data_IF_302953362541
#
_entry.id   IF_302953362541
#
_cell.length_a   1.000
_cell.length_b   1.000
_cell.length_c   1.000
_cell.angle_alpha   90.00
_cell.angle_beta   90.00
_cell.angle_gamma   90.00
#
_symmetry.space_group_name_H-M   'P 1'
#
loop_
_entity.id
_entity.type
_entity.pdbx_description
1 polymer ?
#
# COMPACT_ATOMS: atom_id res chain seq x y z
N UNK A 1 11.71 -10.27 25.02
CA UNK A 1 11.80 -8.58 25.62
C UNK A 1 10.19 -8.85 26.74
N UNK A 2 9.41 -9.49 26.00
CA UNK A 2 7.91 -10.10 26.82
C UNK A 2 8.30 -10.78 28.14
N UNK A 3 9.19 -11.42 28.35
CA UNK A 3 9.57 -12.23 29.16
C UNK A 3 9.88 -11.40 30.22
N UNK A 4 10.32 -9.89 30.61
CA UNK A 4 10.72 -9.05 31.67
C UNK A 4 9.82 -8.64 32.18
N UNK A 5 8.33 -7.90 31.08
CA UNK A 5 7.50 -7.13 31.43
C UNK A 5 6.00 -8.26 31.79
N UNK A 6 5.86 -9.38 31.63
CA UNK A 6 5.08 -9.91 32.29
C UNK A 6 5.50 -11.51 32.32
N UNK A 7 4.35 -12.00 33.70
CA UNK A 7 4.31 -12.86 33.92
C UNK A 7 3.08 -13.93 34.32
N UNK A 8 2.41 -15.05 34.28
CA UNK A 8 1.21 -15.54 34.48
C UNK A 8 1.49 -17.07 33.81
N UNK A 9 0.17 -17.40 33.82
CA UNK A 9 -0.12 -18.85 33.27
C UNK A 9 -0.41 -18.45 31.52
N UNK A 10 -1.28 -17.22 31.25
CA UNK A 10 -1.46 -17.40 30.21
C UNK A 10 0.08 -17.00 29.13
N UNK A 11 0.70 -16.22 29.67
CA UNK A 11 1.82 -16.06 29.15
C UNK A 11 2.98 -17.08 28.87
N UNK A 12 3.07 -18.33 29.48
CA UNK A 12 3.72 -19.68 29.40
C UNK A 12 2.97 -20.67 28.67
N UNK A 13 1.58 -20.27 28.34
CA UNK A 13 0.78 -20.99 27.52
C UNK A 13 1.16 -20.25 26.17
N UNK A 14 0.60 -18.79 25.91
CA UNK A 14 1.21 -18.51 24.81
C UNK A 14 2.34 -18.69 24.15
N UNK A 15 3.31 -18.78 24.71
CA UNK A 15 5.07 -18.88 24.53
C UNK A 15 4.52 -20.31 23.61
N UNK A 16 4.21 -21.23 24.81
CA UNK A 16 4.21 -22.77 23.99
C UNK A 16 3.70 -22.88 22.81
N UNK A 17 2.67 -22.21 22.35
CA UNK A 17 2.06 -21.99 20.89
C UNK A 17 2.87 -21.47 19.94
N UNK A 18 3.16 -20.04 20.19
CA UNK A 18 3.93 -19.09 19.26
C UNK A 18 5.72 -19.84 19.04
N UNK A 19 6.09 -20.05 19.85
CA UNK A 19 7.44 -20.39 19.99
C UNK A 19 8.01 -21.44 19.83
N UNK A 20 6.90 -22.38 19.02
CA UNK A 20 7.22 -23.60 18.63
C UNK A 20 7.77 -23.68 17.16
N UNK A 21 9.06 -23.76 16.70
CA UNK A 21 9.37 -23.73 15.70
C UNK A 21 9.19 -24.77 14.77
N UNK A 22 9.17 -26.14 15.40
CA UNK A 22 9.33 -27.08 14.70
C UNK A 22 7.47 -27.49 14.11
N UNK A 23 6.57 -26.59 15.01
CA UNK A 23 5.08 -27.06 14.60
C UNK A 23 5.02 -26.39 13.11
N UNK A 24 4.06 -27.38 11.95
CA UNK A 24 4.24 -27.04 11.17
C UNK A 24 3.27 -25.61 10.51
N UNK A 25 2.41 -25.35 11.76
CA UNK A 25 1.61 -23.85 11.70
C UNK A 25 2.31 -22.70 11.42
N UNK A 26 3.62 -22.73 12.60
CA UNK A 26 4.44 -21.57 12.69
C UNK A 26 5.24 -22.05 11.76
N UNK A 27 5.46 -22.81 10.66
CA UNK A 27 6.46 -22.72 9.24
C UNK A 27 5.04 -22.02 8.72
N UNK A 28 3.78 -22.27 8.26
CA UNK A 28 3.23 -21.37 7.67
C UNK A 28 3.21 -19.85 8.20
N UNK A 29 3.10 -19.55 9.17
CA UNK A 29 3.22 -18.30 9.96
C UNK A 29 4.47 -17.70 9.14
N UNK A 30 5.61 -18.10 9.20
CA UNK A 30 6.89 -17.16 8.35
C UNK A 30 6.79 -16.76 7.41
N UNK A 31 5.79 -17.10 6.85
CA UNK A 31 5.46 -16.65 5.31
C UNK A 31 4.90 -14.88 5.59
N UNK A 32 4.30 -15.42 6.66
CA UNK A 32 3.85 -13.87 6.63
C UNK A 32 3.90 -12.60 7.41
N UNK A 33 4.90 -13.56 8.41
CA UNK A 33 5.00 -12.62 9.82
C UNK A 33 6.83 -12.77 9.58
N UNK A 34 7.04 -11.26 9.95
CA UNK A 34 8.52 -10.53 10.05
C UNK A 34 9.08 -11.12 11.82
N UNK A 35 10.37 -11.88 11.91
CA UNK A 35 10.79 -11.95 12.92
C UNK A 35 11.41 -13.50 13.03
N UNK A 36 11.71 -13.53 14.35
CA UNK A 36 12.49 -14.97 14.97
C UNK A 36 11.29 -15.72 16.17
N UNK A 37 10.98 -16.89 15.56
CA UNK A 37 10.00 -17.34 16.67
C UNK A 37 10.67 -17.65 18.10
N UNK A 38 11.54 -17.70 18.11
CA UNK A 38 12.43 -18.32 19.30
C UNK A 38 12.75 -16.33 20.33
N UNK A 39 12.34 -15.39 19.36
CA UNK A 39 12.35 -14.28 20.43
C UNK A 39 11.13 -13.75 20.51
N UNK A 40 9.95 -14.55 19.81
CA UNK A 40 8.92 -14.13 20.29
C UNK A 40 8.37 -13.59 19.40
N UNK A 41 8.68 -13.21 18.31
CA UNK A 41 8.23 -12.23 17.27
C UNK A 41 6.84 -12.11 16.66
N UNK A 42 6.55 -13.77 17.21
CA UNK A 42 5.14 -13.78 16.65
C UNK A 42 3.85 -13.94 17.07
N UNK A 43 4.21 -13.80 18.64
CA UNK A 43 3.34 -13.54 19.46
C UNK A 43 3.33 -11.72 20.25
N UNK A 44 4.63 -11.67 20.13
CA UNK A 44 4.59 -10.16 19.57
C UNK A 44 3.25 -9.25 18.73
N UNK A 45 3.25 -9.96 17.78
CA UNK A 45 2.67 -9.77 16.43
C UNK A 45 1.27 -10.04 16.69
N UNK A 46 0.96 -11.50 17.21
CA UNK A 46 -0.31 -11.52 17.69
C UNK A 46 -0.96 -10.50 18.28
N UNK A 47 -0.24 -11.00 19.67
CA UNK A 47 -0.16 -9.61 20.78
C UNK A 47 -1.29 -8.15 20.10
N UNK A 48 -0.43 -7.84 19.25
CA UNK A 48 -0.62 -6.94 18.68
C UNK A 48 -1.76 -6.18 17.75
N UNK A 49 -1.80 -7.43 16.71
CA UNK A 49 -3.48 -7.57 15.94
C UNK A 49 -5.00 -7.88 16.63
N UNK A 50 -4.46 -8.90 17.95
CA UNK A 50 -5.40 -8.96 18.59
C UNK A 50 -6.29 -7.66 19.62
N UNK A 51 -4.76 -6.56 20.23
CA UNK A 51 -5.13 -5.74 20.77
C UNK A 51 -5.54 -4.24 19.51
N UNK A 52 -4.97 -4.10 18.60
CA UNK A 52 -5.08 -3.23 17.75
C UNK A 52 -6.80 -3.40 17.31
N UNK A 53 -7.40 -4.29 17.25
CA UNK A 53 -8.60 -4.97 16.97
C UNK A 53 -10.25 -4.74 17.89
N UNK A 54 -9.37 -4.49 19.31
CA UNK A 54 -10.14 -4.60 20.45
C UNK A 54 -10.13 -3.18 20.67
N UNK A 55 -9.14 -2.36 20.29
CA UNK A 55 -9.10 -1.03 20.70
C UNK A 55 -8.26 -0.60 22.37
N UNK A 56 -7.37 -1.66 22.63
CA UNK A 56 -6.65 -1.70 23.84
C UNK A 56 -4.85 -1.95 23.65
N UNK A 57 -4.30 -1.07 24.44
CA UNK A 57 -3.44 -1.63 25.05
C UNK A 57 -2.38 -2.93 25.22
N UNK A 58 -1.52 -3.55 25.06
CA UNK A 58 -1.05 -4.71 25.11
C UNK A 58 -1.20 -5.28 26.83
N UNK A 59 -0.45 -4.08 27.46
CA UNK A 59 -0.61 -3.92 28.79
C UNK A 59 -1.93 -4.28 29.43
N UNK A 60 -2.88 -3.64 29.05
CA UNK A 60 -4.61 -3.73 29.46
C UNK A 60 -4.68 -5.41 29.24
N UNK A 61 -4.56 -5.78 27.43
CA UNK A 61 -4.93 -7.27 27.17
C UNK A 61 -4.24 -8.36 28.22
N UNK A 62 -3.09 -7.83 28.55
CA UNK A 62 -2.12 -8.81 29.16
C UNK A 62 -2.39 -8.88 30.96
N UNK A 63 -3.38 -7.87 31.19
CA UNK A 63 -3.61 -7.82 33.25
C UNK A 63 -4.68 -8.64 33.08
N UNK A 64 -5.94 -8.11 32.02
CA UNK A 64 -7.15 -8.71 31.72
C UNK A 64 -6.75 -10.57 31.90
N UNK A 65 -5.91 -10.99 30.47
CA UNK A 65 -5.40 -12.46 30.98
C UNK A 65 -4.56 -12.94 31.70
N UNK A 66 -4.33 -12.31 32.56
CA UNK A 66 -2.72 -12.88 33.74
C UNK A 66 -2.89 -14.45 34.12
N UNK A 67 -4.45 -14.44 34.58
CA UNK A 67 -4.87 -15.38 35.13
C UNK A 67 -5.28 -16.86 34.51
N UNK A 68 -5.78 -16.31 33.17
CA UNK A 68 -6.14 -17.32 32.16
C UNK A 68 -4.84 -18.67 31.68
N UNK A 69 -5.36 -19.93 31.84
CA UNK A 69 -5.11 -20.78 31.42
C UNK A 69 -4.90 -21.03 30.02
N UNK A 70 -5.85 -20.96 29.10
CA UNK A 70 -6.09 -20.64 27.76
C UNK A 70 -5.85 -19.79 27.03
N UNK A 71 -5.14 -19.94 26.04
CA UNK A 71 -4.40 -18.98 24.45
C UNK A 71 -6.07 -18.83 23.90
N UNK A 72 -7.00 -19.66 23.88
CA UNK A 72 -7.88 -19.93 22.87
C UNK A 72 -8.13 -18.54 21.86
N UNK A 73 -8.63 -17.60 22.28
CA UNK A 73 -8.77 -16.44 21.83
C UNK A 73 -7.65 -15.84 20.74
N UNK A 74 -6.50 -15.33 21.67
CA UNK A 74 -5.33 -15.16 20.59
C UNK A 74 -5.87 -15.97 19.77
N UNK A 75 -4.94 -17.16 19.62
CA UNK A 75 -4.88 -18.09 18.68
C UNK A 75 -5.78 -17.94 17.76
N UNK A 76 -7.13 -18.16 17.74
CA UNK A 76 -7.87 -18.13 17.25
C UNK A 76 -8.23 -16.62 16.05
N UNK A 77 -8.49 -15.82 16.93
CA UNK A 77 -8.06 -14.48 16.18
C UNK A 77 -6.80 -14.82 14.84
N UNK A 78 -5.83 -14.82 15.88
CA UNK A 78 -4.46 -14.75 14.88
C UNK A 78 -4.87 -15.73 13.82
N UNK A 79 -5.41 -17.16 13.83
CA UNK A 79 -5.33 -17.86 12.82
C UNK A 79 -6.16 -17.81 12.06
N UNK A 80 -7.41 -16.79 12.29
CA UNK A 80 -8.52 -16.40 11.38
C UNK A 80 -7.78 -15.29 10.32
N UNK A 81 -7.26 -14.33 10.66
CA UNK A 81 -6.37 -13.64 9.67
C UNK A 81 -5.42 -14.35 9.26
N UNK A 82 -4.50 -15.53 9.67
CA UNK A 82 -3.49 -15.94 8.87
C UNK A 82 -4.27 -16.94 7.50
N UNK A 83 -5.51 -17.13 7.95
CA UNK A 83 -6.34 -18.40 6.92
C UNK A 83 -7.17 -17.49 5.82
N UNK A 84 -7.38 -16.18 6.62
CA UNK A 84 -7.60 -15.41 5.37
C UNK A 84 -7.00 -14.87 4.92
N UNK A 85 -5.52 -14.41 4.66
CA UNK A 85 -4.79 -13.98 4.13
C UNK A 85 -4.62 -15.62 2.77
N UNK A 86 -3.99 -16.28 3.36
CA UNK A 86 -3.39 -17.67 2.69
C UNK A 86 -5.26 -18.25 1.66
N UNK A 87 -6.11 -17.92 2.24
CA UNK A 87 -6.93 -17.82 1.10
C UNK A 87 -7.65 -17.06 -0.01
N UNK A 88 -7.41 -15.76 0.21
CA UNK A 88 -7.13 -14.65 -0.51
C UNK A 88 -6.17 -14.84 -1.53
N UNK A 89 -5.12 -14.87 -0.58
CA UNK A 89 -3.79 -14.86 -1.92
C UNK A 89 -2.87 -16.13 -1.85
N UNK A 90 -3.28 -17.01 -3.33
CA UNK A 90 -2.91 -18.32 -3.60
C UNK A 90 -1.37 -18.77 -3.85
N UNK A 91 -0.61 -17.37 -4.02
CA UNK A 91 0.95 -17.52 -3.70
C UNK A 91 1.12 -16.43 -2.87
N UNK A 92 1.94 -17.04 -2.36
CA UNK A 92 2.86 -16.61 -1.08
C UNK A 92 4.50 -16.01 -1.35
N UNK A 93 4.71 -14.82 -1.54
CA UNK A 93 5.49 -14.00 -2.06
C UNK A 93 6.38 -13.15 -0.74
N UNK A 94 7.84 -13.57 -1.14
CA UNK A 94 8.65 -12.76 -0.18
C UNK A 94 8.17 -11.07 0.79
N UNK A 95 7.60 -10.37 -0.55
CA UNK A 95 7.38 -9.20 -0.08
C UNK A 95 5.54 -9.40 1.15
N UNK A 96 4.96 -10.16 1.14
CA UNK A 96 4.11 -10.67 2.31
C UNK A 96 4.47 -10.49 3.28
N UNK A 97 5.82 -10.90 3.61
CA UNK A 97 6.39 -11.46 4.78
C UNK A 97 6.37 -9.75 5.50
N UNK A 98 5.57 -9.73 6.72
CA UNK A 98 5.88 -8.19 7.86
C UNK A 98 4.91 -6.99 7.13
N UNK A 99 3.66 -7.63 6.60
CA UNK A 99 2.73 -6.76 6.22
C UNK A 99 1.87 -6.26 7.81
N UNK A 100 1.36 -5.70 7.49
CA UNK A 100 0.29 -5.08 8.76
C UNK A 100 -1.35 -6.12 8.73
N UNK A 101 -0.89 -7.16 8.51
CA UNK A 101 -2.63 -8.42 7.80
C UNK A 101 -3.28 -8.09 8.74
N UNK A 102 -3.04 -7.71 10.42
CA UNK A 102 -4.33 -7.82 11.03
C UNK A 102 -5.22 -6.17 11.17
N UNK A 103 -4.30 -5.34 10.67
CA UNK A 103 -4.67 -3.99 10.12
C UNK A 103 -5.52 -4.53 8.75
N UNK A 104 -5.34 -5.08 7.99
CA UNK A 104 -5.75 -5.23 6.83
C UNK A 104 -6.84 -6.38 6.91
N UNK A 105 -7.04 -7.52 7.54
CA UNK A 105 -8.20 -8.13 7.85
C UNK A 105 -9.06 -7.40 8.57
N UNK A 106 -8.73 -6.59 9.32
CA UNK A 106 -9.97 -5.61 9.93
C UNK A 106 -10.87 -5.02 8.96
N UNK A 107 -10.30 -4.40 7.79
CA UNK A 107 -10.57 -3.61 6.87
C UNK A 107 -11.21 -4.52 5.66
N UNK A 108 -10.96 -5.34 5.48
CA UNK A 108 -11.13 -5.91 4.11
C UNK A 108 -11.48 -7.44 4.39
N UNK A 109 -11.86 -8.49 5.34
CA UNK A 109 -12.30 -9.46 5.35
C UNK A 109 -13.55 -9.90 5.07
N UNK A 110 -14.37 -9.09 5.40
CA UNK A 110 -15.91 -9.12 4.93
C UNK A 110 -15.88 -8.84 3.60
N UNK A 111 -14.93 -8.97 2.51
CA UNK A 111 -15.20 -7.83 1.15
C UNK A 111 -15.23 -9.72 0.28
N UNK A 112 -15.97 -9.73 -0.36
CA UNK A 112 -15.93 -10.88 -1.54
C UNK A 112 -14.91 -10.58 -2.53
N UNK A 113 -13.88 -11.64 -2.78
CA UNK A 113 -12.75 -11.48 -3.79
C UNK A 113 -13.27 -12.84 -4.62
N UNK A 114 -12.76 -12.33 -5.93
CA UNK A 114 -12.60 -13.19 -6.97
C UNK A 114 -11.03 -13.47 -6.61
N UNK A 115 -10.54 -15.23 -6.60
CA UNK A 115 -9.11 -15.40 -5.81
C UNK A 115 -8.55 -15.21 -7.40
N UNK A 116 -9.18 -15.98 -8.59
CA UNK A 116 -8.32 -15.85 -9.46
C UNK A 116 -8.25 -14.22 -10.42
N UNK A 117 -8.82 -13.15 -10.18
CA UNK A 117 -9.10 -12.08 -10.56
C UNK A 117 -7.90 -11.21 -9.06
N UNK A 118 -7.96 -11.53 -8.16
CA UNK A 118 -7.01 -11.32 -6.95
C UNK A 118 -5.50 -11.35 -7.82
N UNK A 119 -5.15 -13.26 -8.02
CA UNK A 119 -4.39 -13.78 -8.34
C UNK A 119 -3.24 -13.21 -9.53
N UNK A 120 -4.29 -12.73 -10.63
CA UNK A 120 -3.75 -12.30 -12.14
C UNK A 120 -3.46 -10.81 -11.65
N UNK A 121 -4.24 -9.76 -11.17
CA UNK A 121 -3.79 -8.70 -10.62
C UNK A 121 -2.61 -8.52 -9.76
N UNK A 122 -2.30 -9.12 -8.54
CA UNK A 122 -0.91 -8.76 -8.28
C UNK A 122 -0.10 -9.35 -9.27
N UNK A 123 -0.05 -10.52 -9.72
CA UNK A 123 1.00 -11.03 -10.68
C UNK A 123 0.90 -9.56 -11.67
N UNK A 124 0.33 -9.47 -12.25
CA UNK A 124 0.27 -8.17 -13.17
C UNK A 124 0.70 -6.75 -12.75
N UNK A 125 0.66 -6.32 -11.75
CA UNK A 125 1.23 -5.38 -10.52
C UNK A 125 2.73 -5.67 -10.40
N UNK A 126 3.11 -6.66 -9.95
CA UNK A 126 4.62 -7.05 -9.85
C UNK A 126 5.01 -7.08 -11.39
N UNK A 127 4.62 -7.44 -12.35
CA UNK A 127 5.22 -6.94 -13.66
C UNK A 127 5.49 -5.51 -13.85
N UNK A 128 4.78 -4.65 -13.61
CA UNK A 128 4.97 -3.08 -14.10
C UNK A 128 5.42 -2.90 -13.60
N UNK A 129 6.62 -2.05 -14.39
CA UNK A 129 7.79 -1.01 -13.78
C UNK A 129 7.70 0.16 -13.73
N UNK A 130 6.16 0.51 -13.47
CA UNK A 130 5.63 1.85 -12.97
C UNK A 130 5.48 1.44 -11.49
N UNK A 131 4.96 0.21 -11.05
CA UNK A 131 5.02 0.56 -9.57
C UNK A 131 6.18 0.02 -9.00
N UNK A 132 6.45 1.16 -7.98
CA UNK A 132 7.51 1.34 -7.05
C UNK A 132 7.47 0.76 -5.38
N UNK A 133 6.42 0.58 -5.21
CA UNK A 133 6.43 0.19 -3.67
C UNK A 133 5.25 -1.02 -4.42
N UNK A 134 6.12 -2.21 -4.33
CA UNK A 134 5.56 -3.83 -4.14
C UNK A 134 5.01 -4.70 -3.01
N UNK A 135 5.46 -3.95 -1.64
CA UNK A 135 4.62 -5.03 -0.74
C UNK A 135 2.85 -4.02 -0.38
N UNK A 136 2.86 -2.91 -1.16
CA UNK A 136 1.43 -1.83 -1.09
C UNK A 136 0.92 -2.25 -2.17
N UNK A 137 1.16 -3.35 -2.92
CA UNK A 137 0.17 -3.85 -4.23
C UNK A 137 -1.35 -4.79 -3.87
N UNK A 138 -0.82 -5.79 -2.35
CA UNK A 138 -1.74 -6.50 -1.83
C UNK A 138 -2.78 -5.90 -1.12
N UNK A 139 -2.61 -4.39 -0.77
CA UNK A 139 -3.39 -3.54 0.27
C UNK A 139 -4.57 -2.91 -1.24
N UNK A 140 -3.61 -2.42 -2.44
CA UNK A 140 -3.96 -1.69 -3.62
C UNK A 140 -5.08 -2.58 -4.40
N UNK A 141 -4.87 -3.84 -3.72
CA UNK A 141 -5.82 -4.94 -4.85
C UNK A 141 -7.01 -5.10 -3.71
N UNK A 142 -6.64 -5.38 -2.62
CA UNK A 142 -7.77 -5.45 -1.88
C UNK A 142 -8.62 -4.07 -1.42
N UNK A 143 -8.31 -3.33 -1.88
CA UNK A 143 -9.08 -1.85 -1.68
C UNK A 143 -9.65 -1.60 -2.88
N UNK A 144 -10.14 -2.82 -3.89
CA UNK A 144 -10.25 -2.36 -4.95
C UNK A 144 -9.87 -1.57 -6.56
N UNK A 145 -8.72 -1.28 -6.06
CA UNK A 145 -7.65 -0.90 -7.22
C UNK A 145 -7.74 0.61 -7.06
N UNK A 146 -7.87 1.18 -5.99
CA UNK A 146 -9.08 2.91 -5.71
C UNK A 146 -7.53 3.66 -5.68
N UNK A 147 -6.93 3.52 -4.77
CA UNK A 147 -5.30 4.37 -4.33
C UNK A 147 -4.02 3.82 -4.81
N UNK A 148 -4.32 4.52 -5.58
CA UNK A 148 -2.85 4.72 -6.61
C UNK A 148 -1.39 4.94 -6.17
N UNK A 149 -1.60 5.99 -4.98
CA UNK A 149 -0.59 6.27 -4.23
C UNK A 149 -0.44 4.86 -3.59
N UNK A 150 -0.86 3.81 -2.86
CA UNK A 150 -0.18 2.48 -2.45
C UNK A 150 0.89 1.59 -3.48
N UNK A 151 0.82 2.29 -4.62
CA UNK A 151 1.76 2.12 -5.24
C UNK A 151 2.95 3.03 -5.58
N UNK A 152 3.04 4.35 -5.27
CA UNK A 152 4.00 5.05 -5.69
C UNK A 152 3.98 5.11 -7.22
N UNK A 153 2.54 5.24 -7.57
CA UNK A 153 2.96 5.73 -9.42
C UNK A 153 2.94 6.98 -9.78
N UNK A 154 4.12 7.51 -9.73
CA UNK A 154 4.63 8.49 -10.36
C UNK A 154 4.33 9.06 -11.43
N UNK A 155 4.34 8.05 -12.66
CA UNK A 155 4.16 8.63 -13.61
C UNK A 155 2.84 8.30 -14.75
N UNK A 156 2.70 9.05 -15.21
CA UNK A 156 1.23 8.92 -16.10
C UNK A 156 1.20 8.34 -16.94
N UNK A 157 0.09 7.75 -17.44
CA UNK A 157 0.07 6.81 -18.59
C UNK A 157 -0.05 7.45 -19.65
N UNK A 158 0.51 6.73 -20.68
CA UNK A 158 0.48 7.48 -21.97
C UNK A 158 -1.17 7.73 -22.68
N UNK A 159 -1.85 7.37 -22.19
CA UNK A 159 -3.21 7.77 -22.40
C UNK A 159 -3.77 9.01 -21.82
N UNK A 160 -3.27 9.04 -20.91
CA UNK A 160 -3.57 9.98 -20.17
C UNK A 160 -2.98 11.24 -20.58
N UNK A 161 -1.37 11.37 -20.70
CA UNK A 161 -0.70 12.66 -21.68
C UNK A 161 -1.21 12.80 -22.59
N UNK A 162 -1.92 11.91 -23.58
CA UNK A 162 -2.35 11.96 -24.90
C UNK A 162 -3.71 13.13 -24.80
N UNK A 163 -4.71 12.40 -23.79
CA UNK A 163 -6.02 13.30 -23.03
C UNK A 163 -5.90 14.55 -22.82
N UNK A 164 -4.67 14.75 -21.92
CA UNK A 164 -4.47 15.79 -21.65
C UNK A 164 -3.49 17.09 -22.62
N UNK A 165 -2.90 16.56 -23.09
CA UNK A 165 -2.35 17.03 -24.31
C UNK A 165 -3.31 17.68 -25.27
N UNK A 166 -4.29 16.72 -25.79
CA UNK A 166 -5.75 17.34 -26.12
C UNK A 166 -6.46 18.36 -26.31
N UNK A 167 -6.88 17.74 -24.75
CA UNK A 167 -7.99 18.99 -24.15
C UNK A 167 -7.09 20.53 -23.96
N UNK A 168 -5.50 20.35 -23.46
CA UNK A 168 -5.00 21.98 -23.69
C UNK A 168 -4.44 22.52 -24.46
N UNK A 169 -4.16 21.41 -25.79
CA UNK A 169 -3.98 22.31 -26.74
C UNK A 169 -5.28 22.70 -27.65
N UNK A 170 -6.27 22.05 -27.61
CA UNK A 170 -7.93 22.89 -28.42
C UNK A 170 -8.04 23.99 -27.45
N UNK A 171 -7.59 24.01 -25.67
CA UNK A 171 -8.48 25.24 -25.41
C UNK A 171 -7.24 25.85 -25.79
N UNK A 172 -6.18 26.02 -25.58
CA UNK A 172 -4.67 27.06 -25.97
C UNK A 172 -5.03 27.56 -27.55
N UNK A 173 -5.70 27.04 -28.44
CA UNK A 173 -6.18 27.37 -29.97
C UNK A 173 -6.78 28.47 -30.10
N UNK A 174 -8.07 28.01 -29.43
CA UNK A 174 -9.58 28.55 -29.16
C UNK A 174 -8.78 30.15 -28.33
N UNK A 175 -7.84 30.01 -27.40
CA UNK A 175 -7.60 31.45 -26.70
C UNK A 175 -6.57 32.44 -27.74
N UNK A 176 -5.81 31.41 -28.78
CA UNK A 176 -4.67 31.99 -29.30
C UNK A 176 -3.25 32.15 -28.57
N UNK A 177 -3.39 31.40 -27.33
CA UNK A 177 -1.78 30.94 -26.52
C UNK A 177 -1.61 29.93 -26.53
N UNK A 178 0.20 29.58 -25.90
CA UNK A 178 0.35 28.30 -25.81
C UNK A 178 0.02 27.64 -25.19
N UNK A 179 -0.53 26.68 -25.75
CA UNK A 179 -0.30 24.29 -24.94
C UNK A 179 0.43 24.56 -23.65
N UNK A 180 1.70 25.40 -23.63
CA UNK A 180 2.22 25.44 -22.20
C UNK A 180 1.33 26.19 -21.04
N UNK A 181 1.30 25.66 -19.95
CA UNK A 181 0.36 26.84 -19.35
C UNK A 181 1.62 28.40 -18.89
N UNK A 182 2.43 28.00 -18.36
CA UNK A 182 3.62 28.73 -18.37
C UNK A 182 3.82 29.74 -19.09
N UNK A 183 3.98 29.12 -20.36
CA UNK A 183 4.56 30.03 -21.60
C UNK A 183 3.24 30.90 -21.92
N UNK A 184 2.41 30.58 -21.91
CA UNK A 184 0.80 31.35 -22.27
C UNK A 184 0.27 32.46 -20.57
N UNK A 185 1.37 32.13 -19.55
CA UNK A 185 1.59 33.29 -18.51
C UNK A 185 2.32 33.95 -18.86
N UNK A 186 3.58 33.62 -19.36
CA UNK A 186 5.06 34.29 -19.26
C UNK A 186 4.53 35.89 -20.73
N UNK A 187 5.63 36.21 -20.76
CA UNK A 187 5.60 37.42 -21.47
C UNK A 187 6.94 37.40 -22.41
N UNK A 188 6.47 36.11 -22.95
CA UNK A 188 8.32 35.74 -23.93
C UNK A 188 7.28 35.38 -25.62
N UNK A 189 8.93 35.50 -26.56
CA UNK A 189 8.29 34.83 -27.82
C UNK A 189 7.18 33.24 -28.08
N UNK A 190 7.46 32.54 -26.83
CA UNK A 190 6.84 31.79 -26.64
C UNK A 190 5.08 31.50 -26.39
N UNK A 191 4.90 33.00 -25.89
CA UNK A 191 3.34 32.88 -25.69
C UNK A 191 2.02 32.48 -26.26
N UNK A 192 2.23 32.57 -27.53
CA UNK A 192 1.69 31.72 -28.72
C UNK A 192 1.62 30.72 -29.36
N UNK A 193 3.37 30.29 -28.58
CA UNK A 193 3.19 28.77 -29.48
C UNK A 193 2.74 27.40 -29.32
N UNK A 194 1.99 26.78 -29.97
CA UNK A 194 1.89 25.53 -29.48
C UNK A 194 3.21 24.49 -29.81
N UNK A 195 3.08 23.73 -28.66
CA UNK A 195 4.29 22.42 -28.91
C UNK A 195 4.03 21.28 -29.05
N UNK A 196 4.00 20.49 -30.09
CA UNK A 196 4.15 19.30 -30.36
C UNK A 196 4.02 18.35 -29.00
N UNK A 197 3.57 17.16 -28.89
CA UNK A 197 3.54 16.39 -27.73
C UNK A 197 4.93 16.10 -27.37
N UNK A 198 5.71 15.72 -28.47
CA UNK A 198 7.17 14.97 -28.13
C UNK A 198 8.28 16.57 -27.63
N UNK A 199 7.59 17.23 -27.40
CA UNK A 199 8.59 18.90 -26.65
C UNK A 199 7.93 18.72 -25.68
N UNK A 200 6.85 18.44 -24.84
CA UNK A 200 6.10 18.46 -23.71
C UNK A 200 6.27 17.28 -22.70
N UNK A 201 6.23 17.31 -21.81
CA UNK A 201 6.35 16.18 -20.73
C UNK A 201 5.07 16.37 -19.94
N UNK A 202 4.37 15.15 -19.22
CA UNK A 202 3.55 15.63 -18.29
C UNK A 202 3.99 15.86 -16.82
N UNK A 203 3.49 16.91 -16.20
CA UNK A 203 3.23 17.13 -14.81
C UNK A 203 2.44 17.09 -14.25
N UNK A 204 2.38 16.92 -12.57
CA UNK A 204 1.58 16.79 -12.02
C UNK A 204 0.90 18.49 -11.52
N UNK A 205 -0.14 19.26 -11.53
CA UNK A 205 -0.36 20.34 -11.03
C UNK A 205 -0.28 20.70 -9.86
N UNK A 206 -0.86 19.86 -9.14
CA UNK A 206 -0.71 19.83 -7.63
C UNK A 206 0.55 18.23 -7.46
N UNK A 207 1.89 18.83 -6.99
CA UNK A 207 2.99 18.04 -7.07
C UNK A 207 2.43 16.53 -6.78
N UNK A 208 2.89 15.67 -6.18
CA UNK A 208 3.05 14.54 -6.05
C UNK A 208 2.98 13.86 -3.92
N UNK A 209 4.17 15.20 -4.31
CA UNK A 209 5.15 15.06 -2.70
C UNK A 209 3.98 15.96 -1.76
N UNK A 210 3.39 16.57 -2.62
CA UNK A 210 2.57 17.57 -1.60
C UNK A 210 0.46 17.01 -1.80
N UNK A 211 0.72 15.44 -2.33
CA UNK A 211 -0.83 14.79 -1.94
C UNK A 211 -1.43 14.64 -3.28
N UNK A 212 -0.32 15.58 -4.75
CA UNK A 212 -1.59 14.93 -5.98
C UNK A 212 -1.58 13.88 -6.57
N UNK A 213 -2.52 13.51 -6.93
CA UNK A 213 -2.69 12.18 -7.80
C UNK A 213 -2.03 12.08 -9.11
N UNK A 214 -1.87 11.11 -9.45
CA UNK A 214 -1.42 10.38 -10.51
C UNK A 214 -2.17 10.40 -11.32
N UNK A 215 -3.45 11.26 -12.07
CA UNK A 215 -4.89 10.99 -12.76
C UNK A 215 -5.14 12.34 -13.68
N UNK A 216 -5.64 12.08 -14.36
CA UNK A 216 -5.99 12.97 -15.66
C UNK A 216 -5.91 14.50 -15.03
N UNK A 217 -7.07 14.47 -13.93
CA UNK A 217 -7.66 16.08 -13.38
C UNK A 217 -6.21 16.78 -12.94
N UNK A 218 -5.27 16.30 -12.41
CA UNK A 218 -3.95 16.85 -12.06
C UNK A 218 -2.45 16.53 -12.88
N UNK A 219 -3.16 15.98 -13.91
CA UNK A 219 -2.22 16.57 -15.03
C UNK A 219 -2.29 17.44 -16.08
N UNK A 220 -0.95 18.01 -16.26
CA UNK A 220 -0.64 19.52 -17.32
C UNK A 220 0.48 18.71 -17.93
N UNK A 221 0.42 19.48 -19.26
CA UNK A 221 1.19 19.41 -20.70
C UNK A 221 1.98 20.67 -19.65
N UNK A 222 3.77 20.36 -19.81
CA UNK A 222 4.25 21.73 -19.64
C UNK A 222 5.47 21.20 -20.90
N UNK A 223 5.92 22.37 -21.96
CA UNK A 223 7.09 22.66 -22.32
C UNK A 223 8.63 21.86 -21.40
N UNK A 224 9.39 21.07 -22.14
CA UNK A 224 10.30 20.50 -21.55
C UNK A 224 11.25 21.45 -20.84
N UNK A 225 11.76 22.68 -21.21
CA UNK A 225 12.16 23.41 -20.11
C UNK A 225 11.47 24.21 -19.04
N UNK A 226 9.80 24.68 -19.22
CA UNK A 226 9.08 24.95 -18.02
C UNK A 226 8.79 23.65 -16.82
N UNK A 227 8.81 22.25 -17.58
CA UNK A 227 8.61 21.05 -16.94
C UNK A 227 10.26 20.73 -15.86
N UNK A 228 11.14 20.94 -16.71
CA UNK A 228 12.57 21.04 -15.89
C UNK A 228 12.98 22.48 -14.75
N UNK A 229 12.25 23.86 -15.21
CA UNK A 229 12.24 24.75 -14.27
C UNK A 229 11.50 24.53 -12.99
N UNK A 230 10.55 23.73 -13.20
CA UNK A 230 9.24 23.98 -12.18
C UNK A 230 10.02 22.49 -11.19
N UNK A 231 10.33 21.95 -11.21
CA UNK A 231 10.66 20.69 -10.53
C UNK A 231 9.41 20.10 -9.62
N UNK A 232 9.76 19.88 -8.41
CA UNK A 232 9.20 19.50 -7.28
C UNK A 232 8.66 20.58 -6.69
N UNK A 233 8.10 22.00 -6.79
CA UNK A 233 7.16 22.84 -6.71
C UNK A 233 5.65 22.96 -5.72
#
# INVERSE_FOLDING_TARGET
MLNAIYSGEFVNAAKRVFSNSQNAETQKWSHYIKGDVKRQDYLAEALKWICDSKGISIDAYMSQHRHDISTGELESYFRSVIDWVSATFTMVEHDMCGLEWGRLYETYHTTPYSIDHVTERVKALQADESVRCSRNIYEYVLGGEVDKKLLDIRIFEESTKRIAYKRQTEAAEKQGVSNCPLCALGDNANKTRIYKISEMDADHVTAWSKGGATNIENCEMLCKTHNRSKGNR
#
